data_IF_184358799221
#
_entry.id   IF_184358799221
#
_cell.length_a   1.000
_cell.length_b   1.000
_cell.length_c   1.000
_cell.angle_alpha   90.00
_cell.angle_beta   90.00
_cell.angle_gamma   90.00
#
_symmetry.space_group_name_H-M   'P 1'
#
loop_
_entity.id
_entity.type
_entity.pdbx_description
1 polymer ?
#
# COMPACT_ATOMS: atom_id res chain seq x y z
N UNK A 1 25.33 -18.72 -12.49
CA UNK A 1 25.30 -17.52 -12.43
C UNK A 1 23.71 -17.37 -12.14
N UNK A 2 23.43 -17.09 -10.36
CA UNK A 2 22.16 -17.14 -10.03
C UNK A 2 22.20 -15.29 -9.62
N UNK A 3 21.33 -14.90 -10.25
CA UNK A 3 20.88 -12.84 -9.94
C UNK A 3 21.42 -12.65 -10.73
N UNK A 4 20.94 -12.89 -12.49
CA UNK A 4 21.22 -11.83 -13.36
C UNK A 4 20.85 -10.34 -14.23
N UNK A 5 20.01 -10.50 -13.12
CA UNK A 5 19.28 -9.23 -13.09
C UNK A 5 18.65 -8.70 -11.66
N UNK A 6 18.53 -7.67 -11.21
CA UNK A 6 17.94 -7.38 -10.19
C UNK A 6 17.31 -6.02 -10.15
N UNK A 7 16.56 -6.47 -11.27
CA UNK A 7 15.93 -4.66 -11.79
C UNK A 7 14.71 -4.87 -10.72
N UNK A 8 13.73 -4.10 -10.47
CA UNK A 8 12.36 -4.17 -9.62
C UNK A 8 11.38 -3.85 -11.00
N UNK A 9 10.07 -4.96 -10.42
CA UNK A 9 9.08 -5.40 -11.29
C UNK A 9 8.13 -4.00 -11.00
N UNK A 10 7.72 -3.14 -11.41
CA UNK A 10 6.79 -2.08 -11.19
C UNK A 10 5.41 -2.11 -11.95
N UNK A 11 4.19 -2.52 -11.72
CA UNK A 11 2.98 -3.13 -11.74
C UNK A 11 1.69 -1.66 -11.58
N UNK A 12 1.45 -1.43 -12.40
CA UNK A 12 0.32 -0.72 -12.25
C UNK A 12 -0.87 -1.84 -11.88
N UNK A 13 -2.21 -1.55 -11.06
CA UNK A 13 -3.02 -2.30 -10.96
C UNK A 13 -4.26 -1.36 -10.02
N UNK A 14 -5.36 -2.01 -9.43
CA UNK A 14 -6.57 -1.33 -9.18
C UNK A 14 -7.33 -2.08 -7.95
N UNK A 15 -6.91 -1.25 -6.97
CA UNK A 15 -7.70 -1.47 -5.65
C UNK A 15 -9.27 -1.79 -5.86
N UNK A 16 -9.91 -2.25 -4.70
CA UNK A 16 -11.60 -2.65 -5.06
C UNK A 16 -12.42 -1.47 -5.40
N UNK A 17 -12.02 -0.10 -4.75
CA UNK A 17 -12.67 1.11 -4.72
C UNK A 17 -12.27 1.63 -5.99
N UNK A 18 -11.17 1.57 -6.69
CA UNK A 18 -11.46 1.79 -8.37
C UNK A 18 -9.42 2.63 -8.16
N UNK A 19 -9.48 2.65 -6.62
CA UNK A 19 -8.11 3.54 -6.84
C UNK A 19 -6.83 3.07 -7.58
N UNK A 20 -6.32 3.67 -8.44
CA UNK A 20 -4.78 2.95 -8.95
C UNK A 20 -3.79 3.16 -8.17
N UNK A 21 -3.29 2.05 -8.16
CA UNK A 21 -1.81 2.13 -7.51
C UNK A 21 -0.79 1.00 -7.66
N UNK A 22 0.64 1.85 -7.55
CA UNK A 22 1.78 0.83 -8.10
C UNK A 22 2.25 0.00 -7.50
N UNK A 23 2.00 -1.04 -7.78
CA UNK A 23 2.99 -2.33 -6.94
C UNK A 23 4.10 -2.57 -7.41
N UNK A 24 5.29 -2.09 -6.88
CA UNK A 24 6.74 -2.16 -6.86
C UNK A 24 7.30 -3.70 -6.00
N UNK A 25 7.52 -4.76 -7.05
CA UNK A 25 8.13 -6.05 -6.94
C UNK A 25 9.34 -5.89 -6.26
N UNK A 26 9.96 -6.39 -5.29
CA UNK A 26 11.38 -6.28 -4.86
C UNK A 26 12.03 -7.97 -4.58
N UNK A 27 13.22 -7.73 -4.92
CA UNK A 27 13.90 -9.33 -4.57
C UNK A 27 13.59 -9.72 -3.10
N UNK A 28 13.14 -11.15 -3.63
CA UNK A 28 12.91 -11.71 -2.25
C UNK A 28 14.16 -11.56 -1.01
N UNK A 29 14.13 -11.72 -0.10
CA UNK A 29 15.28 -11.81 1.18
C UNK A 29 15.69 -12.81 1.46
N UNK A 30 16.90 -13.59 0.61
CA UNK A 30 17.13 -14.94 1.00
C UNK A 30 17.94 -15.08 1.93
N UNK A 31 17.45 -16.18 2.83
CA UNK A 31 18.88 -16.37 4.06
C UNK A 31 20.06 -16.42 3.66
N UNK A 32 21.10 -15.55 4.29
CA UNK A 32 22.60 -15.86 3.50
C UNK A 32 23.08 -14.87 2.52
N UNK A 33 22.21 -13.36 2.33
CA UNK A 33 22.93 -12.68 1.62
C UNK A 33 24.12 -12.07 2.12
N UNK A 34 25.38 -12.49 1.19
CA UNK A 34 26.51 -12.00 1.10
C UNK A 34 26.65 -10.54 1.95
N UNK A 35 27.85 -10.06 2.37
CA UNK A 35 27.62 -8.40 2.73
C UNK A 35 27.92 -7.56 1.45
N UNK A 36 28.72 -8.41 0.64
CA UNK A 36 28.92 -7.48 -0.86
C UNK A 36 27.74 -7.62 -1.51
N UNK A 37 26.56 -8.32 -1.39
CA UNK A 37 25.17 -7.99 -2.26
C UNK A 37 24.43 -7.54 -1.78
N UNK A 38 24.25 -7.37 -0.47
CA UNK A 38 23.28 -5.77 0.49
C UNK A 38 23.70 -4.64 -0.61
N UNK A 39 24.88 -4.03 -0.87
CA UNK A 39 25.23 -3.13 -1.82
C UNK A 39 24.34 -3.19 -3.02
N UNK A 40 24.52 -4.09 -4.15
CA UNK A 40 23.78 -4.31 -5.13
C UNK A 40 22.31 -4.26 -4.55
N UNK A 41 22.08 -4.54 -3.80
CA UNK A 41 20.60 -4.50 -3.23
C UNK A 41 19.96 -3.33 -2.74
N UNK A 42 21.16 -2.16 -2.39
CA UNK A 42 20.86 -1.10 -1.89
C UNK A 42 19.60 -0.33 -2.32
N UNK A 43 20.14 0.27 -4.15
CA UNK A 43 19.28 1.06 -5.15
C UNK A 43 17.75 0.18 -4.74
N UNK A 44 17.65 -1.09 -4.93
CA UNK A 44 16.11 -1.70 -5.32
C UNK A 44 15.69 -1.39 -4.16
N UNK A 45 16.44 -1.80 -2.79
CA UNK A 45 15.70 -1.76 -1.52
C UNK A 45 15.37 -0.32 -1.48
N UNK A 46 15.44 0.96 -1.61
CA UNK A 46 15.48 2.19 -1.58
C UNK A 46 14.07 2.42 -1.97
N UNK A 47 13.85 1.75 -2.93
CA UNK A 47 12.03 1.65 -3.74
C UNK A 47 11.56 1.99 -1.91
N UNK A 48 11.59 1.21 -0.97
CA UNK A 48 10.87 1.20 0.21
C UNK A 48 10.62 2.47 0.94
N UNK A 49 11.77 3.46 0.86
CA UNK A 49 11.76 4.56 1.41
C UNK A 49 10.77 5.60 0.57
N UNK A 50 10.33 5.25 -0.85
CA UNK A 50 9.09 5.82 -0.82
C UNK A 50 7.46 5.24 -1.40
N UNK A 51 8.08 4.26 -1.02
CA UNK A 51 6.54 3.65 -0.54
C UNK A 51 5.58 3.74 0.47
N UNK A 52 4.26 4.20 -0.10
CA UNK A 52 3.02 4.89 0.53
C UNK A 52 2.94 3.46 2.13
N UNK A 53 3.04 1.84 1.30
CA UNK A 53 2.80 0.98 2.27
C UNK A 53 3.83 -0.23 1.79
N UNK A 54 4.10 -1.09 2.51
CA UNK A 54 4.62 -2.22 2.40
C UNK A 54 3.97 -3.37 2.80
N UNK A 55 4.14 -4.36 1.95
CA UNK A 55 3.41 -5.57 1.84
C UNK A 55 4.52 -6.56 2.50
N UNK A 56 4.83 -6.89 3.82
CA UNK A 56 5.96 -8.12 4.08
C UNK A 56 4.88 -9.41 3.28
N UNK A 57 5.39 -9.71 2.60
CA UNK A 57 4.80 -11.42 2.33
C UNK A 57 5.66 -12.33 2.67
N UNK A 58 5.05 -13.24 3.40
CA UNK A 58 5.81 -14.19 3.83
C UNK A 58 5.59 -15.77 3.44
N UNK A 59 6.10 -16.79 3.27
CA UNK A 59 5.37 -18.06 3.02
C UNK A 59 5.49 -18.84 4.26
N UNK A 60 4.14 -19.31 5.09
CA UNK A 60 3.67 -19.06 6.21
C UNK A 60 3.80 -21.19 6.14
N UNK A 61 4.43 -21.82 5.01
CA UNK A 61 4.71 -23.23 5.15
C UNK A 61 6.06 -23.41 5.28
N UNK A 62 6.31 -22.24 5.75
CA UNK A 62 8.36 -22.17 5.72
C UNK A 62 8.67 -22.44 6.99
N UNK A 63 9.50 -23.59 7.61
CA UNK A 63 10.06 -24.32 8.47
C UNK A 63 10.85 -23.02 9.61
N UNK A 64 11.49 -21.99 8.17
CA UNK A 64 11.93 -21.11 9.43
C UNK A 64 11.80 -19.42 9.25
N UNK A 65 10.33 -19.26 9.37
CA UNK A 65 8.72 -18.53 8.67
C UNK A 65 9.65 -17.33 10.10
N UNK A 66 9.99 -17.68 11.40
CA UNK A 66 9.92 -16.56 12.44
C UNK A 66 11.31 -15.87 12.02
N UNK A 67 12.45 -16.85 11.59
CA UNK A 67 13.78 -15.70 11.14
C UNK A 67 13.26 -15.03 9.76
N UNK A 68 12.73 -15.45 8.92
CA UNK A 68 12.17 -14.95 7.72
C UNK A 68 11.79 -13.21 8.40
N UNK A 69 11.30 -13.69 9.08
CA UNK A 69 10.36 -12.08 9.56
C UNK A 69 11.06 -11.50 10.44
N UNK A 70 12.13 -11.78 10.87
CA UNK A 70 13.26 -11.30 12.10
C UNK A 70 14.01 -10.39 10.94
N UNK A 71 14.84 -11.18 9.78
CA UNK A 71 15.74 -10.79 8.52
C UNK A 71 15.11 -9.53 8.26
N UNK A 72 13.35 -10.04 8.03
CA UNK A 72 12.80 -8.79 7.11
C UNK A 72 13.04 -7.44 7.98
N UNK A 73 12.72 -7.40 9.38
CA UNK A 73 12.09 -6.36 10.14
C UNK A 73 13.13 -5.76 10.29
N UNK A 74 14.82 -6.51 10.81
CA UNK A 74 16.23 -5.88 10.93
C UNK A 74 16.28 -5.07 9.56
N UNK A 75 16.35 -5.68 8.45
CA UNK A 75 16.61 -4.63 7.12
C UNK A 75 15.04 -3.05 6.70
N UNK A 76 14.78 -3.32 7.23
CA UNK A 76 13.29 -2.36 7.11
C UNK A 76 13.79 -1.30 8.36
N UNK A 77 14.61 -1.82 9.29
CA UNK A 77 14.92 -1.13 10.66
C UNK A 77 16.17 -0.39 9.73
N UNK A 78 17.29 -1.01 9.14
CA UNK A 78 18.18 -0.57 8.59
C UNK A 78 18.30 0.37 7.49
N UNK A 79 16.76 -0.06 6.45
CA UNK A 79 16.61 1.59 5.39
C UNK A 79 15.99 3.14 6.55
N UNK A 80 15.62 2.71 7.67
CA UNK A 80 15.44 3.65 8.24
C UNK A 80 13.43 4.05 7.58
N UNK A 81 12.68 2.82 7.74
CA UNK A 81 11.06 2.91 7.60
C UNK A 81 10.87 2.36 8.19
N UNK A 82 11.02 1.93 9.70
CA UNK A 82 10.38 1.78 10.96
C UNK A 82 8.48 1.95 11.04
N UNK A 83 8.98 3.79 10.44
CA UNK A 83 7.54 4.40 10.75
C UNK A 83 6.67 3.99 9.48
N UNK A 84 7.15 3.44 8.34
CA UNK A 84 5.63 2.81 7.27
C UNK A 84 4.69 2.05 8.08
N UNK A 85 3.92 2.11 7.81
CA UNK A 85 2.85 1.31 7.61
C UNK A 85 2.94 -0.04 6.96
N UNK A 86 3.20 -1.51 7.64
CA UNK A 86 3.31 -2.78 6.98
C UNK A 86 1.80 -3.88 7.56
N UNK A 87 1.87 -4.82 6.47
CA UNK A 87 0.87 -5.28 6.15
C UNK A 87 1.64 -6.97 6.28
N UNK A 88 1.40 -7.60 7.22
CA UNK A 88 1.71 -8.68 6.90
C UNK A 88 1.16 -10.02 6.44
N UNK A 89 1.75 -10.40 5.20
CA UNK A 89 0.56 -11.36 4.45
C UNK A 89 1.17 -12.20 4.22
N UNK A 90 1.00 -13.56 5.51
CA UNK A 90 0.98 -14.88 5.81
C UNK A 90 0.49 -15.92 4.33
N UNK A 91 1.25 -16.00 2.90
CA UNK A 91 1.05 -16.69 2.19
C UNK A 91 1.21 -18.28 2.06
N UNK A 92 0.21 -18.68 1.37
CA UNK A 92 0.01 -20.20 0.85
C UNK A 92 -0.35 -21.22 2.22
N UNK A 93 -1.80 -19.92 2.92
CA UNK A 93 -1.95 -21.21 3.95
C UNK A 93 -2.48 -22.85 3.21
N UNK A 94 -2.82 -23.01 2.24
CA UNK A 94 -3.27 -24.10 1.55
C UNK A 94 -2.36 -25.39 1.42
N UNK A 95 -0.82 -24.83 2.37
CA UNK A 95 -0.23 -25.91 2.27
C UNK A 95 -0.04 -26.09 3.92
N UNK A 96 -1.02 -25.25 4.85
CA UNK A 96 -0.51 -26.05 6.24
C UNK A 96 -1.35 -27.07 6.50
N UNK A 97 -0.68 -28.16 7.14
CA UNK A 97 -1.99 -29.37 7.83
C UNK A 97 -2.46 -29.30 8.91
N UNK A 98 -2.25 -27.71 10.02
CA UNK A 98 -2.94 -27.42 10.64
C UNK A 98 -3.12 -25.57 11.26
N UNK A 99 -4.21 -25.27 11.49
CA UNK A 99 -5.06 -23.96 11.44
C UNK A 99 -3.80 -23.52 13.23
N UNK A 100 -3.78 -24.12 13.72
CA UNK A 100 -2.83 -23.55 15.41
C UNK A 100 -1.94 -22.61 14.74
N UNK A 101 -0.94 -23.15 13.53
CA UNK A 101 0.12 -22.42 13.10
C UNK A 101 -0.43 -20.48 13.23
N UNK A 102 -1.51 -20.45 12.70
CA UNK A 102 -1.99 -19.30 12.77
C UNK A 102 -2.07 -18.57 13.83
N UNK A 103 -2.48 -19.31 15.04
CA UNK A 103 -2.61 -18.89 16.45
C UNK A 103 -1.33 -18.48 16.82
N UNK A 104 -0.36 -19.41 16.68
CA UNK A 104 1.04 -18.45 17.13
C UNK A 104 1.40 -16.99 16.28
N UNK A 105 0.78 -16.69 15.22
CA UNK A 105 1.07 -15.43 15.24
C UNK A 105 0.19 -14.33 15.39
N UNK A 106 -0.83 -14.70 16.17
CA UNK A 106 -2.06 -13.80 16.86
C UNK A 106 -1.63 -12.64 16.69
N UNK A 107 -0.56 -12.49 17.42
CA UNK A 107 0.29 -11.22 18.48
C UNK A 107 0.63 -9.83 17.41
N UNK A 108 0.81 -10.49 16.26
CA UNK A 108 0.92 -9.70 14.86
C UNK A 108 0.28 -8.68 14.71
N UNK A 109 0.62 -7.69 15.00
CA UNK A 109 -0.38 -6.02 14.40
C UNK A 109 -0.62 -6.27 12.64
N UNK A 110 -1.71 -5.87 11.87
CA UNK A 110 -1.78 -5.96 10.46
C UNK A 110 -1.41 -7.39 9.76
N UNK A 111 -1.81 -8.06 10.02
CA UNK A 111 -1.53 -9.52 9.24
C UNK A 111 -3.07 -9.66 8.37
N UNK A 112 -2.65 -10.06 7.78
CA UNK A 112 -3.77 -10.80 6.51
C UNK A 112 -2.80 -12.73 6.56
N UNK A 113 -3.98 -13.81 6.18
CA UNK A 113 -3.84 -15.28 5.79
C UNK A 113 -4.05 -15.45 4.49
N UNK A 114 -3.85 -15.56 3.61
CA UNK A 114 -3.89 -15.85 2.26
C UNK A 114 -3.43 -17.57 1.36
N UNK A 115 -4.36 -17.44 0.00
CA UNK A 115 -3.80 -18.66 -0.65
C UNK A 115 -3.73 -17.26 -2.32
N UNK A 116 -2.82 -17.01 -2.36
CA UNK A 116 -2.42 -16.09 -3.63
C UNK A 116 -2.40 -17.28 -5.05
N UNK A 117 -2.70 -18.86 -4.72
CA UNK A 117 -2.50 -19.68 -5.50
C UNK A 117 -3.86 -20.24 -5.67
N UNK A 118 -5.10 -20.02 -5.11
CA UNK A 118 -6.16 -20.80 -4.58
C UNK A 118 -7.30 -18.88 -4.85
N UNK A 119 -6.72 -18.21 -4.86
CA UNK A 119 -7.55 -16.39 -4.96
C UNK A 119 -8.01 -16.33 -3.61
N UNK A 120 -7.46 -17.29 -2.48
CA UNK A 120 -8.30 -17.27 -1.07
C UNK A 120 -8.16 -16.10 -0.28
N UNK A 121 -9.02 -15.13 -0.35
CA UNK A 121 -8.76 -13.75 0.81
C UNK A 121 -8.43 -12.54 0.21
N UNK A 122 -7.99 -12.89 -1.48
CA UNK A 122 -7.44 -12.11 -1.87
C UNK A 122 -8.19 -10.40 -1.96
N UNK A 123 -9.50 -10.69 -1.73
CA UNK A 123 -10.46 -9.36 -1.86
C UNK A 123 -10.09 -9.08 -0.41
N UNK A 124 -9.53 -9.64 0.60
CA UNK A 124 -9.34 -9.15 2.06
C UNK A 124 -8.27 -8.44 2.15
N UNK A 125 -7.25 -8.86 1.21
CA UNK A 125 -6.24 -8.61 1.69
C UNK A 125 -6.09 -6.89 0.68
N UNK A 126 -6.98 -6.47 -0.33
CA UNK A 126 -7.39 -5.48 -1.06
C UNK A 126 -7.99 -4.71 -0.29
N UNK A 127 -8.80 -5.11 0.55
CA UNK A 127 -9.88 -4.01 1.12
C UNK A 127 -8.54 -3.95 2.24
N UNK A 128 -7.86 -4.27 3.41
CA UNK A 128 -6.83 -3.72 4.24
C UNK A 128 -5.81 -3.05 3.64
N UNK A 129 -5.19 -3.09 2.52
CA UNK A 129 -4.34 -2.51 1.20
C UNK A 129 -5.08 -0.77 1.55
N UNK A 130 -6.58 -1.06 0.85
CA UNK A 130 -7.30 0.09 0.85
C UNK A 130 -7.17 1.30 2.37
N UNK A 131 -7.76 0.32 2.84
CA UNK A 131 -7.84 0.69 4.50
C UNK A 131 -6.44 1.51 4.85
N UNK A 132 -5.54 1.02 4.73
CA UNK A 132 -4.00 1.49 4.86
C UNK A 132 -3.89 2.72 4.35
N UNK A 133 -3.90 2.60 2.74
CA UNK A 133 -3.45 3.70 2.57
C UNK A 133 -3.99 5.11 2.21
N UNK A 134 -5.89 4.48 2.56
CA UNK A 134 -6.75 5.85 2.16
C UNK A 134 -7.50 6.13 3.51
N UNK A 135 -6.92 5.38 4.81
CA UNK A 135 -7.80 5.56 6.36
C UNK A 135 -7.69 7.00 7.10
N UNK A 136 -6.24 7.93 6.33
CA UNK A 136 -6.33 9.50 6.86
C UNK A 136 -7.17 9.64 5.75
N UNK A 137 -7.74 9.72 4.24
CA UNK A 137 -8.22 10.02 3.30
C UNK A 137 -9.71 11.00 3.73
N UNK A 138 -9.95 11.93 3.43
CA UNK A 138 -11.50 12.63 3.67
C UNK A 138 -12.40 12.80 2.27
N UNK A 139 -13.81 11.56 1.98
CA UNK A 139 -14.24 11.90 1.11
C UNK A 139 -14.97 12.97 1.11
N UNK A 140 -15.21 13.44 0.06
CA UNK A 140 -15.65 15.02 0.08
C UNK A 140 -16.07 15.24 -1.33
N UNK A 141 -17.06 16.51 -1.54
CA UNK A 141 -17.53 16.94 -2.49
C UNK A 141 -17.85 18.72 -2.52
N UNK A 142 -16.68 18.99 -3.27
CA UNK A 142 -16.27 20.51 -3.46
C UNK A 142 -17.03 20.99 -4.53
N UNK A 143 -17.74 21.40 -4.39
CA UNK A 143 -18.48 22.94 -5.50
C UNK A 143 -17.26 24.41 -5.74
N UNK A 144 -16.50 24.40 -6.57
CA UNK A 144 -15.60 25.09 -6.64
C UNK A 144 -16.24 26.07 -7.87
N UNK A 145 -16.34 27.82 -7.05
CA UNK A 145 -17.24 28.72 -8.33
C UNK A 145 -16.30 28.93 -9.23
N UNK A 146 -16.63 29.39 -10.31
CA UNK A 146 -15.56 29.01 -11.51
C UNK A 146 -14.84 30.51 -11.62
N UNK A 147 -14.72 31.83 -10.79
CA UNK A 147 -13.41 32.48 -10.06
C UNK A 147 -12.71 32.00 -9.64
N UNK A 148 -12.74 30.59 -8.91
CA UNK A 148 -11.65 30.26 -8.51
C UNK A 148 -10.71 29.11 -8.81
N UNK A 149 -11.23 28.81 -10.20
CA UNK A 149 -10.82 27.49 -11.21
C UNK A 149 -9.42 27.22 -10.92
N UNK A 150 -8.37 28.03 -10.41
CA UNK A 150 -6.54 27.97 -9.92
C UNK A 150 -6.65 26.65 -8.97
N UNK A 151 -7.66 27.03 -8.20
CA UNK A 151 -8.04 25.69 -6.85
C UNK A 151 -8.32 24.27 -7.26
N UNK A 152 -9.28 24.28 -8.34
CA UNK A 152 -9.08 23.15 -9.25
C UNK A 152 -7.94 22.51 -9.80
N UNK A 153 -7.43 23.33 -10.45
CA UNK A 153 -5.90 22.97 -11.31
C UNK A 153 -4.81 22.35 -9.83
N UNK A 154 -4.95 22.92 -8.81
CA UNK A 154 -4.18 22.84 -7.56
C UNK A 154 -4.69 21.39 -7.30
N UNK A 155 -5.66 21.21 -7.00
CA UNK A 155 -6.80 19.65 -6.59
C UNK A 155 -6.27 18.62 -7.28
N UNK A 156 -6.32 19.33 -8.98
CA UNK A 156 -6.20 18.04 -10.20
C UNK A 156 -4.42 17.61 -9.98
N UNK A 157 -3.76 18.64 -9.99
CA UNK A 157 -2.03 18.26 -9.68
C UNK A 157 -1.51 16.86 -9.00
N UNK A 158 -2.34 17.39 -7.50
CA UNK A 158 -1.93 16.48 -6.91
C UNK A 158 -3.41 15.12 -6.67
N UNK A 159 -4.10 15.32 -7.08
CA UNK A 159 -5.51 14.52 -6.84
C UNK A 159 -6.21 13.98 -7.92
N UNK A 160 -6.35 12.86 -8.13
CA UNK A 160 -7.38 12.63 -9.31
C UNK A 160 -9.21 12.30 -8.90
N UNK A 161 -10.00 13.23 -8.92
CA UNK A 161 -11.20 13.34 -8.87
C UNK A 161 -12.27 11.93 -9.08
N UNK A 162 -12.81 11.36 -8.58
CA UNK A 162 -13.99 10.16 -8.88
C UNK A 162 -14.45 10.31 -9.36
N UNK A 163 -15.35 11.89 -9.97
CA UNK A 163 -16.24 12.52 -10.76
C UNK A 163 -15.83 14.31 -10.99
N UNK A 164 -16.26 14.67 -11.92
CA UNK A 164 -16.12 16.23 -12.11
C UNK A 164 -17.32 16.70 -13.18
N UNK A 165 -18.19 17.51 -12.25
CA UNK A 165 -19.43 18.05 -13.00
C UNK A 165 -19.33 19.20 -12.93
N UNK A 166 -19.92 19.90 -14.29
CA UNK A 166 -19.92 21.33 -14.34
C UNK A 166 -21.58 21.92 -13.90
N UNK A 167 -21.71 22.33 -13.22
CA UNK A 167 -23.18 22.86 -12.21
C UNK A 167 -23.20 24.66 -13.32
N UNK A 168 -24.20 25.03 -13.06
CA UNK A 168 -24.53 26.65 -13.08
C UNK A 168 -23.69 27.60 -12.25
N UNK A 169 -22.97 27.29 -10.66
CA UNK A 169 -22.38 27.87 -10.09
C UNK A 169 -21.33 27.27 -10.05
N UNK A 170 -20.46 26.80 -10.30
CA UNK A 170 -18.87 25.63 -10.05
C UNK A 170 -18.96 24.78 -11.03
N UNK A 171 -17.51 24.35 -10.90
CA UNK A 171 -17.78 22.61 -10.76
C UNK A 171 -17.63 21.94 -9.75
N UNK A 172 -18.47 20.57 -9.72
CA UNK A 172 -18.66 19.98 -8.39
C UNK A 172 -17.23 18.87 -8.86
N UNK A 173 -16.32 18.57 -7.87
CA UNK A 173 -15.72 17.74 -7.61
C UNK A 173 -15.91 16.60 -6.26
N UNK A 174 -16.09 14.93 -6.46
CA UNK A 174 -16.08 14.14 -5.59
C UNK A 174 -14.40 13.58 -5.39
N UNK A 175 -13.98 13.30 -4.27
CA UNK A 175 -12.97 13.30 -4.26
C UNK A 175 -12.51 13.08 -2.75
N UNK A 176 -11.72 12.04 -2.72
CA UNK A 176 -10.68 11.88 -1.78
C UNK A 176 -9.41 12.74 -1.43
N UNK A 177 -9.47 13.51 -0.03
CA UNK A 177 -8.38 14.46 0.09
C UNK A 177 -8.20 13.84 1.53
N UNK A 178 -6.67 14.28 1.68
CA UNK A 178 -5.38 14.31 2.81
C UNK A 178 -6.54 15.35 4.06
N UNK A 179 -6.01 14.95 5.58
CA UNK A 179 -7.02 15.74 6.17
C UNK A 179 -6.50 17.09 6.00
N UNK A 180 -5.10 17.48 5.81
CA UNK A 180 -4.59 19.05 5.93
C UNK A 180 -4.96 19.40 4.45
N UNK A 181 -5.15 18.78 3.43
CA UNK A 181 -5.77 19.28 2.54
C UNK A 181 -7.42 19.40 2.44
N UNK A 182 -8.32 18.93 3.03
CA UNK A 182 -9.63 19.01 3.16
C UNK A 182 -9.81 20.14 4.49
N UNK A 183 -8.88 20.22 4.92
CA UNK A 183 -8.87 21.68 5.94
C UNK A 183 -9.08 22.91 5.13
N UNK A 184 -7.98 22.89 3.83
CA UNK A 184 -7.89 24.15 3.03
C UNK A 184 -9.44 24.34 2.33
N UNK A 185 -9.84 23.45 2.25
CA UNK A 185 -11.04 23.21 0.64
C UNK A 185 -12.45 22.86 1.70
N UNK A 186 -12.71 22.88 2.56
CA UNK A 186 -14.00 22.36 3.66
C UNK A 186 -14.86 24.02 3.20
N UNK A 187 -13.89 24.99 3.08
CA UNK A 187 -15.29 26.19 2.44
C UNK A 187 -15.94 26.06 1.01
N UNK A 188 -15.84 25.12 0.36
CA UNK A 188 -16.44 24.48 -0.49
C UNK A 188 -16.95 23.30 -0.27
N UNK A 189 -17.26 22.46 0.58
CA UNK A 189 -17.70 21.36 0.73
C UNK A 189 -19.53 21.71 0.53
N UNK A 190 -19.72 20.58 0.46
CA UNK A 190 -21.44 20.54 -0.19
C UNK A 190 -21.80 19.21 0.41
N UNK A 191 -22.78 19.75 1.42
CA UNK A 191 -23.85 18.49 1.80
C UNK A 191 -24.90 18.43 1.21
N UNK A 192 -25.02 17.13 0.41
CA UNK A 192 -25.76 16.72 -0.64
C UNK A 192 -27.18 16.29 0.91
N UNK A 193 -28.66 16.68 0.66
CA UNK A 193 -29.55 16.03 1.04
C UNK A 193 -30.36 15.14 0.76
#
# INVERSE_FOLDING_TARGET
MLFATLDTYVREGYLINGSKVMYVDTVGFVSNIPHNLVESFKGTLEEIKYSDLILHVIDISNINVDDQISITNEMIKKLNCEDKNIIYVFNKVDKLLNEDIKLHYSNIENKIFISAKNDFDISLLLKEVEKHLFSSLIQTKLLIPYDKQSIISTIMNDYIPEFVEYKENGTLLKILLKSDDYNKYKGYEINEE
#
